data_IF_612102192528
#
_entry.id   IF_612102192528
#
_cell.length_a   1.000
_cell.length_b   1.000
_cell.length_c   1.000
_cell.angle_alpha   90.00
_cell.angle_beta   90.00
_cell.angle_gamma   90.00
#
_symmetry.space_group_name_H-M   'P 1'
#
loop_
_entity.id
_entity.type
_entity.pdbx_description
1 polymer ?
#
# COMPACT_ATOMS: atom_id res chain seq x y z
N UNK A 1 -7.07 0.92 6.77
CA UNK A 1 -7.33 2.11 5.62
C UNK A 1 -6.45 3.38 5.59
N UNK A 2 -5.42 3.57 4.93
CA UNK A 2 -5.02 5.22 4.62
C UNK A 2 -5.32 5.81 3.15
N UNK A 3 -4.88 7.24 3.44
CA UNK A 3 -5.16 7.60 2.32
C UNK A 3 -4.27 8.89 2.29
N UNK A 4 -3.97 9.38 0.67
CA UNK A 4 -3.36 10.78 0.82
C UNK A 4 -3.37 11.64 -0.09
N UNK A 5 -3.55 12.47 -0.33
CA UNK A 5 -3.67 13.80 -1.43
C UNK A 5 -2.69 14.18 -1.87
N UNK A 6 -1.88 14.44 -3.41
CA UNK A 6 -0.81 15.57 -3.34
C UNK A 6 -1.74 16.69 -3.91
N UNK A 7 0.18 17.97 -4.49
CA UNK A 7 -0.41 19.10 -4.62
C UNK A 7 -1.37 19.07 -6.21
N UNK A 8 -1.46 18.23 -7.01
CA UNK A 8 -2.23 18.64 -8.15
C UNK A 8 -3.61 17.86 -8.51
N UNK A 9 -4.14 17.39 -7.37
CA UNK A 9 -5.35 16.86 -7.08
C UNK A 9 -5.32 14.96 -7.39
N UNK A 10 -3.85 14.65 -6.94
CA UNK A 10 -4.14 13.21 -7.05
C UNK A 10 -4.31 12.84 -5.87
N UNK A 11 -4.68 11.67 -5.50
CA UNK A 11 -5.41 10.95 -4.77
C UNK A 11 -5.14 9.36 -4.35
N UNK A 12 -4.17 8.84 -3.62
CA UNK A 12 -3.98 7.85 -3.05
C UNK A 12 -4.89 7.01 -2.07
N UNK A 13 -5.35 6.18 -1.92
CA UNK A 13 -6.28 5.33 -0.99
C UNK A 13 -5.45 3.93 -1.20
N UNK A 14 -5.09 3.73 0.33
CA UNK A 14 -4.57 2.22 0.53
C UNK A 14 -5.14 1.42 1.33
N UNK A 15 -5.66 -0.53 1.41
CA UNK A 15 -6.44 -0.49 2.09
C UNK A 15 -6.01 -1.85 2.11
N UNK A 16 -6.40 -2.83 3.64
CA UNK A 16 -6.38 -4.66 3.50
C UNK A 16 -7.70 -4.48 2.51
N UNK A 17 -7.25 -5.32 1.07
CA UNK A 17 -8.20 -5.90 -0.18
C UNK A 17 -8.61 -7.37 0.55
N UNK A 18 -9.90 -7.31 0.89
CA UNK A 18 -10.22 -8.65 1.11
C UNK A 18 -9.91 -9.60 -0.59
N UNK A 19 -9.64 -10.50 0.12
CA UNK A 19 -9.70 -11.69 -1.59
C UNK A 19 -10.43 -12.22 -1.77
N UNK A 20 -10.87 -12.68 -3.13
CA UNK A 20 -12.15 -13.59 -2.86
C UNK A 20 -11.91 -14.31 -3.09
N UNK A 21 -12.92 -15.39 -2.06
CA UNK A 21 -12.48 -16.71 -1.92
C UNK A 21 -11.48 -16.91 -1.06
N UNK A 22 -10.92 -15.98 -0.26
CA UNK A 22 -10.09 -16.33 0.96
C UNK A 22 -10.52 -15.49 2.58
N UNK A 23 -9.74 -16.19 3.63
CA UNK A 23 -9.91 -15.38 4.69
C UNK A 23 -8.48 -14.47 4.69
N UNK A 24 -7.82 -14.56 3.78
CA UNK A 24 -6.80 -13.48 3.90
C UNK A 24 -6.49 -12.26 2.78
N UNK A 25 -6.05 -11.13 3.66
CA UNK A 25 -5.86 -9.91 2.93
C UNK A 25 -4.23 -9.46 1.85
N UNK A 26 -5.04 -8.64 1.07
CA UNK A 26 -3.58 -8.40 0.08
C UNK A 26 -3.69 -6.46 0.37
N UNK A 27 -2.76 -6.03 -0.01
CA UNK A 27 -2.08 -4.88 -0.04
C UNK A 27 -2.96 -4.13 -1.24
N UNK A 28 -3.94 -3.53 -0.87
CA UNK A 28 -4.50 -2.52 -2.17
C UNK A 28 -4.31 -0.87 -2.20
N UNK A 29 -4.38 -1.09 -3.61
CA UNK A 29 -4.24 0.62 -4.03
C UNK A 29 -5.12 1.27 -4.97
N UNK A 30 -5.96 2.20 -4.27
CA UNK A 30 -7.04 2.77 -5.34
C UNK A 30 -5.97 4.42 -5.61
N UNK A 31 -5.71 4.47 -7.06
CA UNK A 31 -5.08 5.99 -7.28
C UNK A 31 -5.63 6.65 -8.19
N UNK A 32 -5.92 7.98 -8.16
CA UNK A 32 -6.60 8.87 -9.45
C UNK A 32 -5.23 9.73 -9.45
N UNK A 33 -5.23 9.94 -11.02
CA UNK A 33 -4.38 10.93 -11.86
C UNK A 33 -4.86 11.11 -12.47
N UNK A 34 -6.02 12.52 -12.86
CA UNK A 34 -6.30 12.74 -14.09
C UNK A 34 -7.76 12.61 -14.35
N UNK A 35 -8.78 11.81 -13.23
CA UNK A 35 -9.79 12.23 -13.03
C UNK A 35 -10.81 10.30 -13.26
N UNK A 36 -9.67 9.30 -13.13
CA UNK A 36 -10.07 8.31 -13.59
C UNK A 36 -9.55 7.22 -12.19
N UNK A 37 -10.08 6.95 -11.25
CA UNK A 37 -9.64 5.49 -9.78
C UNK A 37 -9.20 4.53 -10.67
N UNK A 38 -7.97 4.22 -10.14
CA UNK A 38 -7.31 3.15 -11.18
C UNK A 38 -6.55 2.42 -9.88
N UNK A 39 -7.25 1.13 -9.95
CA UNK A 39 -6.97 0.23 -8.50
C UNK A 39 -5.73 -0.85 -8.50
N UNK A 40 -4.94 -1.08 -7.88
CA UNK A 40 -3.32 -1.96 -7.86
C UNK A 40 -3.52 -2.76 -6.84
N UNK A 41 -3.31 -3.77 -6.89
CA UNK A 41 -2.93 -5.08 -5.81
C UNK A 41 -1.05 -4.84 -6.11
N UNK A 42 -0.63 -4.17 -4.99
CA UNK A 42 0.80 -3.77 -4.36
C UNK A 42 1.63 -4.85 -3.91
N UNK A 43 0.95 -6.24 -2.67
CA UNK A 43 1.46 -6.63 -2.03
C UNK A 43 0.52 -8.39 -2.03
N UNK A 44 0.38 -9.19 -2.98
CA UNK A 44 0.02 -10.45 -2.81
C UNK A 44 0.06 -11.42 -2.02
N UNK A 45 0.96 -11.29 -1.23
CA UNK A 45 1.08 -11.74 0.09
C UNK A 45 -0.15 -12.49 0.72
N UNK A 46 0.05 -13.90 1.44
CA UNK A 46 -0.96 -14.63 1.83
C UNK A 46 -1.33 -13.55 3.41
N UNK A 47 -2.33 -13.05 3.57
CA UNK A 47 -2.45 -12.12 4.91
C UNK A 47 -1.76 -11.24 5.07
N UNK A 48 -1.12 -10.16 3.84
CA UNK A 48 -0.58 -9.23 4.10
C UNK A 48 -1.74 -7.83 3.70
N UNK A 49 -0.67 -6.49 3.73
CA UNK A 49 -1.77 -5.34 3.69
C UNK A 49 -2.26 -4.58 4.93
N UNK A 50 -2.18 -5.46 6.11
CA UNK A 50 -3.02 -5.19 7.24
C UNK A 50 -2.44 -3.32 7.67
N UNK A 51 -3.11 -3.19 8.36
CA UNK A 51 -3.41 -1.39 8.33
C UNK A 51 -2.31 -0.36 8.08
N UNK A 52 -2.86 -0.40 6.99
CA UNK A 52 -1.82 0.79 5.95
C UNK A 52 -2.13 1.72 5.77
N UNK A 53 -0.97 3.06 5.44
CA UNK A 53 -0.42 4.14 6.03
C UNK A 53 0.01 4.49 4.52
N UNK A 54 -0.22 5.70 3.78
CA UNK A 54 0.34 6.28 2.64
C UNK A 54 0.85 7.20 3.06
N UNK A 55 2.22 8.21 2.28
CA UNK A 55 2.08 9.72 2.04
C UNK A 55 2.53 9.65 0.58
N UNK A 56 2.31 10.86 -0.12
CA UNK A 56 2.90 11.19 -0.94
C UNK A 56 4.08 11.76 -1.17
N UNK A 57 5.46 11.99 -1.37
CA UNK A 57 6.65 12.61 -1.34
C UNK A 57 5.99 13.69 -2.42
N UNK A 58 6.82 15.18 -2.23
CA UNK A 58 7.39 16.43 -3.22
C UNK A 58 7.80 15.88 -4.76
N UNK A 59 8.01 14.59 -4.95
CA UNK A 59 8.10 14.11 -6.18
C UNK A 59 7.18 13.11 -6.68
N UNK A 60 5.88 13.15 -6.33
CA UNK A 60 4.80 12.77 -6.86
C UNK A 60 4.94 10.82 -6.47
N UNK A 61 5.78 10.36 -5.49
CA UNK A 61 6.53 9.24 -5.35
C UNK A 61 5.37 8.40 -3.96
N UNK A 62 4.19 7.55 -4.13
CA UNK A 62 4.41 6.82 -2.65
C UNK A 62 4.71 6.22 -1.91
N UNK A 63 5.13 6.53 -0.44
CA UNK A 63 5.14 6.08 0.21
C UNK A 63 4.55 5.32 1.30
N UNK A 64 4.21 3.92 1.48
CA UNK A 64 3.43 2.76 2.68
C UNK A 64 4.12 1.86 3.36
N UNK A 65 3.67 2.46 4.29
CA UNK A 65 3.77 1.25 5.39
C UNK A 65 2.49 0.33 5.51
N UNK A 66 3.10 -0.85 5.86
CA UNK A 66 1.93 -1.46 6.39
C UNK A 66 1.82 -3.13 6.69
N UNK A 67 1.42 -3.82 7.17
CA UNK A 67 1.65 -5.09 8.32
C UNK A 67 1.26 -6.30 7.63
N UNK A 68 2.19 -7.55 7.37
CA UNK A 68 2.31 -8.81 6.49
C UNK A 68 1.78 -10.14 8.24
N UNK A 69 0.65 -9.93 8.02
CA UNK A 69 0.17 -10.83 9.76
C UNK A 69 0.85 -12.02 9.85
N UNK A 70 0.66 -13.01 7.87
CA UNK A 70 1.33 -13.77 8.54
C UNK A 70 2.51 -13.91 8.13
N UNK A 71 3.64 -13.36 8.34
CA UNK A 71 5.14 -13.54 8.81
C UNK A 71 5.78 -12.57 9.45
N UNK A 72 4.52 -11.95 10.64
CA UNK A 72 4.91 -11.48 11.37
C UNK A 72 5.75 -10.11 11.48
N UNK A 73 5.61 -9.32 9.79
CA UNK A 73 6.38 -8.33 9.73
C UNK A 73 5.76 -6.82 9.48
N UNK A 74 6.35 -5.97 9.35
CA UNK A 74 6.70 -4.34 9.59
C UNK A 74 7.08 -4.61 7.60
N UNK A 75 6.11 -3.85 6.98
CA UNK A 75 6.44 -3.77 5.61
C UNK A 75 6.11 -2.35 5.03
N UNK A 76 7.20 -2.50 3.90
CA UNK A 76 7.25 -0.96 3.23
C UNK A 76 7.28 -0.93 1.98
N UNK A 77 6.26 -0.49 1.07
CA UNK A 77 6.34 -0.01 -0.22
C UNK A 77 6.78 1.15 -0.96
N UNK A 78 7.42 1.73 -2.07
CA UNK A 78 7.34 2.51 -2.66
C UNK A 78 7.88 2.20 -3.89
N UNK A 79 7.38 3.66 -4.66
CA UNK A 79 7.66 3.98 -6.18
C UNK A 79 8.49 5.00 -6.57
N UNK A 80 9.51 4.94 -5.47
CA UNK A 80 10.44 6.64 -5.49
C UNK A 80 11.88 6.25 -6.52
N UNK A 81 11.79 4.89 -7.30
CA UNK A 81 12.56 4.29 -8.09
C UNK A 81 12.61 4.14 -9.70
N UNK A 82 10.98 4.74 -9.34
CA UNK A 82 10.47 4.64 -11.00
C UNK A 82 9.40 3.09 -10.97
N UNK A 83 9.74 2.11 -10.37
CA UNK A 83 9.09 1.20 -9.90
C UNK A 83 8.77 0.95 -8.29
N UNK A 84 7.69 -0.40 -8.25
CA UNK A 84 7.27 -0.36 -6.99
C UNK A 84 8.18 -1.65 -6.49
N UNK A 85 8.84 -1.14 -5.04
CA UNK A 85 9.83 -1.92 -4.49
C UNK A 85 9.25 -2.16 -2.97
N UNK A 86 9.05 -3.50 -2.41
CA UNK A 86 9.03 -3.87 -1.26
C UNK A 86 10.10 -4.62 -0.23
N UNK A 87 10.00 -3.94 0.77
CA UNK A 87 10.70 -4.20 1.47
C UNK A 87 10.00 -4.27 3.32
N UNK A 88 11.02 -5.52 3.73
CA UNK A 88 10.78 -5.74 5.29
C UNK A 88 11.68 -5.03 5.74
N UNK A 89 11.13 -3.93 7.10
CA UNK A 89 11.48 -2.99 7.80
C UNK A 89 12.03 -3.85 8.98
N UNK A 90 11.29 -4.75 9.39
CA UNK A 90 11.36 -5.84 11.15
C UNK A 90 10.61 -6.44 11.11
N UNK A 91 10.15 -7.38 12.46
CA UNK A 91 9.12 -7.33 13.06
C UNK A 91 8.02 -6.65 13.34
N UNK A 92 6.70 -6.75 13.04
CA UNK A 92 5.69 -6.16 13.78
C UNK A 92 5.32 -6.94 14.97
N UNK A 93 5.60 -8.18 15.60
CA UNK A 93 5.92 -8.15 17.11
C UNK A 93 6.84 -7.81 18.18
N UNK A 94 6.62 -7.57 19.29
CA UNK A 94 8.22 -7.16 20.22
C UNK A 94 8.36 -8.33 20.54
#
# INVERSE_FOLDING_TARGET
>A
MGSDSGERGEMAIVYARNDSGATTHSLGLLYNWGGSWTETILDNGTDTGHYPSVVIDRNGALHISYIDDANDELRYATNASGTWVLTTLGSSTY
#
